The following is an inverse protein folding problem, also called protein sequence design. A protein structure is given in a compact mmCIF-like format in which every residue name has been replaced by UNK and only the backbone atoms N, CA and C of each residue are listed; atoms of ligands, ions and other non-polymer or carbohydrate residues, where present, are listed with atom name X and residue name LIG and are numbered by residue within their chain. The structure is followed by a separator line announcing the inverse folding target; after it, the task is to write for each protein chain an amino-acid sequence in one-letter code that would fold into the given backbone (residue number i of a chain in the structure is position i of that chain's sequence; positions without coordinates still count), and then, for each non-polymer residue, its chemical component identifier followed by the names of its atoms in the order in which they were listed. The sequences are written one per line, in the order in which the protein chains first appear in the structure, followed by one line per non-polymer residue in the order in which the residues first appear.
data_IF_332729720223
#
_entry.id   IF_332729720223
#
_cell.length_a   1.000
_cell.length_b   1.000
_cell.length_c   1.000
_cell.angle_alpha   90.00
_cell.angle_beta   90.00
_cell.angle_gamma   90.00
#
_symmetry.space_group_name_H-M   'P 1'
#
loop_
_entity.id
_entity.type
_entity.pdbx_description
1 polymer ?
#
# COMPACT_ATOMS: atom_id res chain seq x y z
N UNK A 1 18.52 -9.40 18.63
CA UNK A 1 17.36 -8.72 17.62
C UNK A 1 16.23 -9.28 17.89
N UNK A 2 15.27 -7.52 18.12
CA UNK A 2 13.78 -8.14 19.01
C UNK A 2 12.57 -8.53 17.52
N UNK A 3 11.75 -9.46 17.71
CA UNK A 3 10.95 -9.98 16.68
C UNK A 3 10.44 -8.79 15.85
N UNK A 4 10.06 -7.37 16.72
CA UNK A 4 9.88 -6.43 15.57
C UNK A 4 10.87 -5.79 14.76
N UNK A 5 12.57 -5.75 14.90
CA UNK A 5 13.10 -5.22 14.29
C UNK A 5 13.35 -6.35 13.01
N UNK A 6 13.20 -7.79 13.17
CA UNK A 6 12.76 -8.82 11.99
C UNK A 6 11.87 -8.23 11.16
N UNK A 7 10.91 -7.99 11.83
CA UNK A 7 9.41 -7.89 10.81
C UNK A 7 9.84 -6.42 10.10
N UNK A 8 10.29 -5.56 10.43
CA UNK A 8 10.60 -4.34 9.95
C UNK A 8 11.87 -4.45 8.61
N UNK A 9 12.92 -5.58 9.64
CA UNK A 9 13.78 -5.75 8.40
C UNK A 9 13.03 -6.44 6.81
N UNK A 10 12.28 -6.93 6.53
CA UNK A 10 12.11 -8.26 5.72
C UNK A 10 10.86 -7.58 4.89
N UNK A 11 10.65 -6.22 5.44
CA UNK A 11 9.30 -5.32 5.01
C UNK A 11 10.00 -4.95 3.87
N UNK A 12 11.27 -4.05 4.55
CA UNK A 12 12.00 -3.10 3.43
C UNK A 12 13.03 -3.91 2.22
N UNK A 13 13.35 -5.12 3.04
CA UNK A 13 14.65 -5.54 1.74
C UNK A 13 14.77 -4.96 0.73
N UNK A 14 13.67 -5.02 -0.25
CA UNK A 14 13.53 -4.50 -1.78
C UNK A 14 14.37 -3.20 -2.16
N UNK A 15 14.17 -2.36 -0.65
CA UNK A 15 14.64 -0.74 -0.58
C UNK A 15 16.05 -1.15 -0.65
N UNK A 16 16.98 -2.19 -0.31
CA UNK A 16 18.58 -2.09 -1.04
C UNK A 16 18.97 -1.79 -1.88
N UNK A 17 17.74 -1.88 -3.35
CA UNK A 17 18.30 -0.96 -4.80
C UNK A 17 18.56 -0.07 -4.75
N UNK A 18 18.03 0.92 -3.48
CA UNK A 18 18.31 2.29 -3.24
C UNK A 18 19.21 2.96 -2.46
N UNK A 19 20.42 1.31 -2.14
CA UNK A 19 21.51 2.10 -1.08
C UNK A 19 20.47 2.06 0.69
N UNK A 20 18.99 1.78 0.59
CA UNK A 20 18.51 1.74 1.93
C UNK A 20 18.43 0.69 2.85
N UNK A 21 19.44 -0.36 2.84
CA UNK A 21 19.57 -1.02 3.76
C UNK A 21 19.42 -1.14 5.26
N UNK A 22 18.60 -1.70 5.76
CA UNK A 22 18.11 -1.59 6.99
C UNK A 22 19.33 -2.23 7.91
N UNK A 23 20.18 -2.80 7.20
CA UNK A 23 21.56 -3.24 7.86
C UNK A 23 22.72 -3.05 6.95
N UNK A 24 23.81 -1.98 7.61
CA UNK A 24 24.98 -1.91 6.42
C UNK A 24 26.07 -2.91 7.57
N UNK A 25 26.95 -3.71 6.85
CA UNK A 25 28.26 -3.29 5.83
C UNK A 25 27.87 -4.07 4.12
N UNK A 26 27.90 -3.53 3.02
CA UNK A 26 28.31 -4.05 1.45
C UNK A 26 29.83 -4.22 1.87
N UNK A 27 29.81 -5.75 1.38
CA UNK A 27 31.15 -6.17 0.18
C UNK A 27 30.81 -6.47 -0.92
N UNK A 28 31.02 -5.71 -1.90
CA UNK A 28 31.38 -5.98 -3.53
C UNK A 28 32.05 -6.71 -3.99
N UNK A 29 31.47 -8.07 -4.78
CA UNK A 29 32.08 -8.23 -5.87
C UNK A 29 30.95 -9.05 -6.85
N UNK A 30 31.06 -8.01 -7.96
CA UNK A 30 29.72 -8.00 -8.73
C UNK A 30 29.66 -9.06 -9.80
N UNK A 31 28.73 -9.76 -10.27
CA UNK A 31 28.76 -9.87 -11.27
C UNK A 31 26.88 -10.15 -12.11
N UNK A 32 26.81 -9.31 -13.03
CA UNK A 32 25.14 -9.20 -13.93
C UNK A 32 24.95 -10.49 -14.15
N UNK A 33 23.89 -10.99 -13.84
CA UNK A 33 23.21 -11.87 -14.55
C UNK A 33 21.99 -10.92 -15.56
N UNK A 34 22.12 -11.41 -16.87
CA UNK A 34 21.12 -11.26 -17.64
C UNK A 34 19.74 -11.87 -17.67
N UNK A 35 18.40 -10.95 -17.18
CA UNK A 35 17.26 -11.30 -17.81
C UNK A 35 16.65 -11.33 -18.86
N UNK A 36 16.34 -12.43 -19.19
CA UNK A 36 15.13 -12.69 -20.38
C UNK A 36 13.93 -11.89 -20.75
N UNK A 37 14.41 -11.90 -21.96
CA UNK A 37 12.84 -11.34 -22.45
C UNK A 37 11.75 -11.70 -22.39
N UNK A 38 10.62 -11.12 -21.82
CA UNK A 38 9.55 -11.47 -22.11
C UNK A 38 8.71 -10.25 -22.72
N UNK A 39 7.84 -10.85 -23.63
CA UNK A 39 6.93 -9.95 -24.57
C UNK A 39 6.25 -8.33 -24.34
N UNK A 40 7.18 -7.80 -24.65
CA UNK A 40 7.08 -6.44 -24.86
C UNK A 40 6.12 -5.73 -25.32
N UNK A 41 5.59 -6.09 -26.61
CA UNK A 41 4.57 -4.79 -27.42
C UNK A 41 3.76 -4.82 -27.45
N UNK A 42 2.56 -5.49 -27.11
CA UNK A 42 1.17 -5.00 -27.11
C UNK A 42 0.56 -4.27 -26.35
N UNK A 43 1.00 -4.39 -25.01
CA UNK A 43 0.21 -3.45 -23.81
C UNK A 43 0.57 -2.27 -24.53
N UNK A 44 2.08 -1.44 -24.82
CA UNK A 44 2.67 -0.18 -24.55
C UNK A 44 1.47 0.61 -25.11
N UNK A 45 1.04 0.04 -26.31
CA UNK A 45 0.32 1.51 -27.07
C UNK A 45 -1.07 1.94 -26.79
N UNK A 46 -1.58 1.11 -25.76
CA UNK A 46 -2.89 1.78 -24.65
C UNK A 46 -2.56 2.80 -23.79
N UNK A 47 -1.00 2.73 -23.21
CA UNK A 47 -0.87 3.55 -21.91
C UNK A 47 -1.00 4.73 -22.12
N UNK A 48 0.26 5.04 -22.56
CA UNK A 48 0.38 6.66 -23.01
C UNK A 48 -1.10 7.56 -23.77
N UNK A 49 -2.36 7.29 -24.26
CA UNK A 49 -3.18 8.09 -23.86
C UNK A 49 -4.15 7.96 -22.30
N UNK A 50 -3.79 7.42 -21.53
CA UNK A 50 -4.71 7.10 -20.02
C UNK A 50 -3.36 7.70 -19.12
N UNK A 51 -2.01 8.22 -19.28
CA UNK A 51 -1.88 9.09 -18.42
C UNK A 51 -1.08 10.13 -18.64
N UNK A 52 -0.54 11.21 -18.37
CA UNK A 52 0.18 12.44 -18.62
C UNK A 52 1.76 12.22 -17.57
N UNK A 53 2.63 13.14 -18.55
CA UNK A 53 3.84 13.68 -17.39
C UNK A 53 3.22 15.14 -16.65
N UNK A 54 3.86 15.03 -15.71
CA UNK A 54 3.08 16.58 -14.66
C UNK A 54 4.68 16.47 -14.44
N UNK A 55 5.08 17.74 -14.48
CA UNK A 55 6.74 18.06 -13.93
C UNK A 55 6.43 18.91 -12.86
N UNK A 56 7.29 18.19 -11.79
CA UNK A 56 7.63 18.16 -10.20
C UNK A 56 8.45 18.82 -9.70
N UNK A 57 8.89 19.68 -8.67
CA UNK A 57 10.18 20.07 -8.07
C UNK A 57 10.39 19.59 -6.65
N UNK A 58 11.16 18.41 -6.78
CA UNK A 58 11.46 18.20 -5.24
C UNK A 58 11.49 19.19 -4.39
N UNK A 59 10.48 19.70 -3.33
CA UNK A 59 10.42 19.65 -2.01
C UNK A 59 11.79 19.80 -0.88
N UNK A 60 12.83 18.38 -1.06
CA UNK A 60 13.82 18.33 -0.43
C UNK A 60 15.62 18.86 -1.56
N UNK A 61 15.18 18.61 -2.20
CA UNK A 61 16.42 18.55 -2.99
C UNK A 61 16.19 19.85 -4.37
N UNK A 62 15.09 20.18 -4.31
CA UNK A 62 14.82 21.12 -5.94
C UNK A 62 15.09 20.39 -6.86
N UNK A 63 15.69 19.36 -7.30
CA UNK A 63 15.33 18.50 -7.89
C UNK A 63 14.31 18.65 -9.28
N UNK A 64 14.19 19.18 -10.31
CA UNK A 64 12.87 18.88 -11.12
C UNK A 64 12.42 17.76 -12.29
N UNK A 65 11.67 17.22 -11.85
CA UNK A 65 11.72 15.99 -12.83
C UNK A 65 10.21 15.77 -13.04
N UNK A 66 10.05 14.43 -14.19
CA UNK A 66 8.67 14.43 -14.18
C UNK A 66 7.90 13.13 -13.78
N UNK A 67 6.93 13.04 -13.39
CA UNK A 67 5.95 12.20 -12.85
C UNK A 67 4.76 11.78 -13.52
N UNK A 68 4.54 10.43 -13.77
CA UNK A 68 3.09 10.57 -14.76
C UNK A 68 2.08 10.20 -13.45
N UNK A 69 0.89 10.82 -13.85
CA UNK A 69 -0.59 10.90 -13.37
C UNK A 69 -1.44 10.36 -14.41
N UNK A 70 -2.32 9.87 -14.21
CA UNK A 70 -3.68 8.89 -14.61
C UNK A 70 -4.61 10.24 -14.90
N UNK A 71 -5.09 9.85 -16.24
CA UNK A 71 -6.41 10.95 -16.78
C UNK A 71 -7.32 10.54 -16.69
N UNK A 72 -7.90 11.16 -14.98
CA UNK A 72 -9.36 10.53 -14.78
C UNK A 72 -10.41 10.80 -15.39
N UNK A 73 -10.57 11.52 -16.74
CA UNK A 73 -11.51 11.38 -17.17
C UNK A 73 -11.41 10.45 -18.20
N UNK A 74 -10.31 9.31 -18.45
CA UNK A 74 -10.88 8.55 -19.12
C UNK A 74 -10.37 6.87 -18.59
N UNK A 75 -10.64 7.05 -17.17
CA UNK A 75 -10.26 6.08 -16.49
C UNK A 75 -11.59 5.62 -15.70
N UNK A 76 -13.08 5.16 -15.62
CA UNK A 76 -14.35 5.23 -14.96
C UNK A 76 -14.13 3.85 -13.50
N UNK A 77 -14.37 5.02 -12.99
CA UNK A 77 -14.62 4.00 -11.42
C UNK A 77 -15.82 2.80 -11.44
N UNK A 78 -15.44 1.54 -11.53
CA UNK A 78 -16.17 0.11 -11.38
C UNK A 78 -17.12 0.01 -10.37
N UNK A 79 -16.40 -0.27 -9.26
CA UNK A 79 -16.65 -0.85 -8.12
C UNK A 79 -15.79 -0.73 -7.15
N UNK A 80 -15.65 -1.15 -5.78
CA UNK A 80 -14.79 -0.83 -4.67
C UNK A 80 -14.56 -2.51 -4.02
N UNK A 81 -13.80 -2.98 -3.88
CA UNK A 81 -13.07 -3.94 -3.10
C UNK A 81 -13.78 -4.67 -1.55
N UNK A 82 -13.40 -5.48 -1.06
CA UNK A 82 -14.17 -6.22 0.45
C UNK A 82 -13.37 -4.87 1.24
N UNK A 83 -11.96 -4.55 1.28
CA UNK A 83 -10.76 -3.91 1.80
C UNK A 83 -10.91 -2.13 0.88
N UNK A 84 -11.91 -2.13 0.35
CA UNK A 84 -12.63 -0.56 -0.04
C UNK A 84 -11.09 -0.17 -0.90
N UNK A 85 -10.45 -0.77 -1.66
CA UNK A 85 -9.47 -0.78 -3.02
C UNK A 85 -10.37 0.00 -4.04
N UNK A 86 -10.40 1.11 -4.46
CA UNK A 86 -11.64 1.49 -5.41
C UNK A 86 -10.41 0.51 -7.09
N UNK A 87 -11.67 0.26 -7.55
CA UNK A 87 -11.30 -0.73 -9.04
C UNK A 87 -11.95 0.42 -10.14
N UNK A 88 -10.63 0.43 -11.04
CA UNK A 88 -11.29 1.28 -12.03
C UNK A 88 -11.04 0.46 -13.40
N UNK A 89 -11.81 0.07 -14.62
CA UNK A 89 -11.92 -0.06 -15.98
C UNK A 89 -11.12 -0.21 -16.63
N UNK A 90 -9.85 0.72 -16.71
CA UNK A 90 -8.48 0.56 -17.90
C UNK A 90 -7.70 0.37 -16.93
N UNK A 91 -6.93 1.28 -16.10
CA UNK A 91 -5.86 1.08 -15.06
C UNK A 91 -5.97 1.22 -14.14
N UNK A 92 -4.88 0.60 -13.09
CA UNK A 92 -5.16 0.53 -11.59
C UNK A 92 -4.12 2.13 -11.56
N UNK A 93 -5.22 3.27 -10.94
CA UNK A 93 -4.56 4.77 -10.44
C UNK A 93 -3.32 4.51 -9.28
N UNK A 94 -3.81 3.38 -8.89
CA UNK A 94 -2.59 3.16 -7.63
C UNK A 94 -1.20 3.11 -8.27
N UNK A 95 -1.16 2.33 -9.68
CA UNK A 95 0.19 2.50 -9.98
C UNK A 95 1.11 3.89 -10.08
N UNK A 96 0.55 4.88 -9.56
CA UNK A 96 0.70 6.48 -10.17
C UNK A 96 0.69 7.21 -8.86
N UNK A 97 0.38 6.90 -7.66
CA UNK A 97 -0.42 7.36 -6.74
C UNK A 97 1.21 7.70 -5.61
N UNK A 98 1.64 7.29 -6.07
CA UNK A 98 3.47 8.28 -5.24
C UNK A 98 4.28 8.60 -5.83
N UNK A 99 4.37 9.63 -5.64
CA UNK A 99 5.86 10.54 -6.33
C UNK A 99 7.23 10.11 -5.66
N UNK A 100 7.72 9.89 -6.55
CA UNK A 100 9.12 9.81 -5.79
C UNK A 100 10.17 10.54 -6.45
N UNK A 101 11.34 11.56 -5.62
CA UNK A 101 12.14 11.97 -6.07
C UNK A 101 13.57 10.91 -6.68
N UNK A 102 13.88 11.18 -8.03
CA UNK A 102 15.06 10.44 -8.45
C UNK A 102 16.22 10.81 -7.96
N UNK A 103 16.22 11.66 -7.68
CA UNK A 103 17.78 12.27 -7.06
C UNK A 103 17.69 11.91 -5.48
N UNK A 104 16.93 12.31 -4.77
CA UNK A 104 17.16 12.05 -2.93
C UNK A 104 16.73 11.12 -2.41
N UNK A 105 15.87 10.53 -2.94
CA UNK A 105 14.68 9.12 -2.88
C UNK A 105 13.51 9.68 -1.92
N UNK A 106 13.22 10.73 -1.62
CA UNK A 106 12.13 11.35 -1.00
C UNK A 106 10.69 10.71 -1.63
N UNK A 107 10.20 10.04 -0.99
CA UNK A 107 8.45 9.94 -1.57
C UNK A 107 7.51 10.20 -0.78
N UNK A 108 6.38 10.44 -1.46
CA UNK A 108 5.31 10.37 -0.62
C UNK A 108 4.07 10.21 -1.23
N UNK A 109 2.62 10.33 -1.03
CA UNK A 109 1.70 10.32 -2.09
C UNK A 109 1.80 11.62 -2.96
N UNK A 110 1.20 11.53 -3.94
CA UNK A 110 0.78 12.90 -4.69
C UNK A 110 -0.12 13.79 -3.77
N UNK A 111 -0.68 13.40 -3.04
CA UNK A 111 -2.01 14.43 -2.26
C UNK A 111 -0.94 15.23 -1.05
N UNK A 112 -0.05 14.70 -0.85
CA UNK A 112 0.92 14.95 0.34
C UNK A 112 2.41 15.21 0.00
N UNK A 113 2.69 15.06 -0.94
CA UNK A 113 4.15 15.11 -1.49
C UNK A 113 4.91 16.65 -1.66
N UNK A 114 4.23 17.70 -1.53
CA UNK A 114 4.69 19.08 -0.88
C UNK A 114 4.10 19.53 0.24
N UNK A 115 3.60 18.65 0.95
CA UNK A 115 3.35 19.00 2.61
C UNK A 115 4.20 18.52 3.73
N UNK A 116 5.37 19.06 3.50
CA UNK A 116 6.46 18.45 4.16
C UNK A 116 6.85 20.19 5.23
N UNK A 117 7.13 19.56 6.26
CA UNK A 117 8.27 20.89 7.12
C UNK A 117 9.55 20.78 7.02
N UNK A 118 10.38 21.82 7.48
CA UNK A 118 11.79 21.83 7.32
C UNK A 118 12.36 20.42 8.25
N UNK A 119 11.57 20.46 9.62
CA UNK A 119 12.00 19.38 10.21
C UNK A 119 12.26 18.03 9.28
N UNK A 120 11.22 17.62 8.92
CA UNK A 120 11.19 16.64 7.96
C UNK A 120 12.02 16.60 7.17
N UNK A 121 11.88 17.45 5.86
CA UNK A 121 13.11 17.85 5.06
C UNK A 121 14.80 16.97 5.54
N UNK A 122 14.57 18.09 6.65
CA UNK A 122 16.33 17.62 7.29
C UNK A 122 16.29 16.20 7.71
N UNK A 123 15.00 15.65 8.20
CA UNK A 123 15.10 14.13 8.68
C UNK A 123 15.31 13.55 7.62
N UNK A 124 14.67 13.54 6.11
CA UNK A 124 15.01 12.90 4.85
C UNK A 124 16.27 13.26 4.50
N UNK A 125 16.99 14.51 4.59
CA UNK A 125 18.23 14.30 4.18
C UNK A 125 19.36 13.44 5.14
N UNK A 126 19.00 13.56 6.40
CA UNK A 126 20.09 12.86 6.84
C UNK A 126 19.96 11.32 7.16
N UNK A 127 18.95 11.20 6.72
CA UNK A 127 18.99 9.38 7.02
C UNK A 127 18.44 8.59 5.37
N UNK A 128 17.98 9.23 4.64
CA UNK A 128 17.69 8.71 3.29
C UNK A 128 18.48 9.33 2.38
N UNK A 129 18.40 10.56 2.07
CA UNK A 129 19.21 11.04 0.91
C UNK A 129 20.75 10.99 1.15
N UNK A 130 21.22 10.96 2.19
CA UNK A 130 22.43 10.75 1.94
C UNK A 130 23.04 8.99 1.87
N UNK A 131 22.10 8.24 1.65
CA UNK A 131 22.47 6.77 1.41
C UNK A 131 21.94 6.56 0.03
N UNK A 132 21.10 7.28 -0.25
CA UNK A 132 19.88 6.93 -1.48
C UNK A 132 20.97 6.82 -3.25
N UNK A 133 20.79 6.12 -3.46
CA UNK A 133 21.35 5.80 -4.62
C UNK A 133 20.42 6.20 -5.52
N UNK A 134 20.99 7.12 -7.11
CA UNK A 134 19.96 7.67 -7.84
C UNK A 134 19.37 7.08 -8.89
N UNK A 135 18.88 6.97 -9.56
CA UNK A 135 17.81 6.39 -10.53
C UNK A 135 17.91 7.11 -11.43
N UNK A 136 17.97 6.69 -12.84
CA UNK A 136 17.00 7.30 -14.25
C UNK A 136 15.89 7.28 -14.14
N UNK A 137 15.11 8.13 -14.58
CA UNK A 137 13.53 8.47 -15.06
C UNK A 137 12.76 7.01 -14.81
N UNK A 138 11.77 6.88 -14.11
CA UNK A 138 11.08 5.73 -14.22
C UNK A 138 10.20 5.67 -15.45
N UNK A 139 10.65 4.92 -16.27
CA UNK A 139 9.66 4.70 -17.73
C UNK A 139 8.43 3.85 -18.07
N UNK A 140 8.53 3.00 -16.39
CA UNK A 140 7.58 1.84 -16.79
C UNK A 140 6.94 1.99 -15.25
N UNK A 141 5.52 1.28 -15.43
CA UNK A 141 5.13 2.07 -13.84
C UNK A 141 3.96 0.11 -13.82
N UNK A 142 4.61 -0.46 -13.73
CA UNK A 142 3.89 -2.20 -13.09
C UNK A 142 3.68 -2.16 -12.04
N UNK A 143 3.13 -3.01 -11.53
CA UNK A 143 2.89 -3.22 -9.56
C UNK A 143 3.73 -3.79 -9.03
N UNK A 144 4.97 -3.88 -9.51
CA UNK A 144 6.49 -4.72 -8.92
C UNK A 144 7.12 -3.07 -8.65
N UNK A 145 6.71 -1.62 -9.58
CA UNK A 145 7.08 -0.65 -9.75
C UNK A 145 6.98 -0.19 -8.43
N UNK A 146 5.16 -0.25 -8.42
CA UNK A 146 4.43 1.12 -7.89
C UNK A 146 4.44 -0.10 -5.87
N UNK A 147 5.27 -1.44 -6.00
CA UNK A 147 5.11 -1.97 -4.34
C UNK A 147 6.37 -1.43 -4.46
N UNK A 148 7.67 -1.30 -4.61
CA UNK A 148 8.88 -0.66 -4.35
C UNK A 148 8.40 0.68 -3.97
N UNK A 149 8.04 1.60 -4.95
CA UNK A 149 7.40 2.86 -4.45
C UNK A 149 6.66 3.14 -3.74
N UNK A 150 5.81 2.44 -3.22
CA UNK A 150 5.17 2.44 -2.15
C UNK A 150 5.64 2.00 -0.96
N UNK A 151 6.48 0.85 -0.62
CA UNK A 151 7.40 0.67 0.60
C UNK A 151 8.36 1.75 1.00
N UNK A 152 8.86 2.67 -0.07
CA UNK A 152 9.96 3.54 -0.07
C UNK A 152 9.15 4.62 0.50
N UNK A 153 7.65 5.29 0.53
CA UNK A 153 6.62 6.08 0.65
C UNK A 153 6.48 5.63 2.03
N UNK A 154 6.23 4.57 2.78
CA UNK A 154 5.95 3.89 3.79
C UNK A 154 7.86 4.37 4.76
N UNK A 155 8.41 3.96 4.36
CA UNK A 155 9.83 4.52 4.65
C UNK A 155 10.32 6.12 5.11
N UNK A 156 9.66 6.43 4.27
CA UNK A 156 9.63 7.98 4.70
C UNK A 156 8.88 8.58 5.71
N UNK A 157 7.38 8.13 5.34
CA UNK A 157 6.61 8.28 6.36
C UNK A 157 7.27 8.23 7.57
N UNK A 158 7.89 7.10 7.99
CA UNK A 158 8.56 6.28 9.36
C UNK A 158 9.47 7.55 9.51
N UNK A 159 10.28 7.55 8.87
CA UNK A 159 11.63 8.41 9.32
C UNK A 159 10.89 9.64 9.59
N UNK A 160 10.15 10.52 8.92
CA UNK A 160 9.35 12.16 8.85
C UNK A 160 9.04 11.97 10.67
N UNK A 161 8.79 10.73 10.83
CA UNK A 161 7.55 10.58 12.43
C UNK A 161 6.13 10.85 11.75
N UNK A 162 5.57 10.54 10.72
CA UNK A 162 4.49 10.44 10.23
C UNK A 162 3.46 10.05 11.62
N UNK A 163 2.29 10.53 11.58
CA UNK A 163 1.36 9.74 12.76
C UNK A 163 0.65 8.74 12.33
N UNK A 164 0.44 7.68 13.36
CA UNK A 164 0.39 6.42 13.18
C UNK A 164 -1.06 5.91 11.95
N UNK A 165 -1.39 7.21 12.16
CA UNK A 165 -2.79 6.89 10.84
C UNK A 165 -2.55 7.07 9.57
N UNK A 166 -1.42 7.83 9.22
CA UNK A 166 -0.57 7.66 7.84
C UNK A 166 0.22 6.29 7.15
N UNK A 167 0.82 5.68 8.16
CA UNK A 167 1.56 4.87 8.02
C UNK A 167 0.35 3.91 8.16
N UNK A 168 -0.16 3.49 8.59
CA UNK A 168 -1.50 2.64 8.83
C UNK A 168 -2.03 2.60 6.88
N UNK A 169 -2.56 3.45 6.73
CA UNK A 169 -2.81 3.82 5.21
C UNK A 169 -2.37 3.59 4.19
N UNK A 170 -0.78 3.92 4.24
CA UNK A 170 0.24 3.47 3.36
C UNK A 170 0.13 1.96 3.38
N UNK A 171 0.34 1.46 4.52
CA UNK A 171 0.57 -0.53 4.85
C UNK A 171 -1.26 -0.59 4.08
N UNK A 172 -2.04 -0.03 3.97
CA UNK A 172 -3.78 -0.54 3.25
C UNK A 172 -3.09 -0.36 1.71
N UNK A 173 -2.37 0.55 1.17
CA UNK A 173 -2.53 0.94 -0.02
C UNK A 173 -1.43 -0.04 -0.62
N UNK A 174 -0.63 -0.24 0.14
CA UNK A 174 0.39 -1.48 -0.13
C UNK A 174 -0.15 -2.75 -0.92
N UNK A 175 -0.97 -3.25 0.50
CA UNK A 175 -1.91 -4.54 0.54
C UNK A 175 -2.69 -4.59 -1.18
N UNK A 176 -3.18 -3.21 -1.60
CA UNK A 176 -3.84 -2.93 -2.71
C UNK A 176 -3.44 -3.53 -3.81
N UNK A 177 -1.94 -2.74 -3.65
CA UNK A 177 -0.70 -3.19 -5.03
C UNK A 177 -0.76 -4.32 -4.95
N UNK A 178 -0.61 -5.01 -3.89
CA UNK A 178 -0.31 -6.31 -3.89
C UNK A 178 -1.65 -7.66 -4.25
N UNK A 179 -2.59 -6.68 -3.90
CA UNK A 179 -4.06 -7.72 -4.52
C UNK A 179 -4.29 -7.60 -5.78
N UNK A 180 -3.96 -6.38 -6.82
CA UNK A 180 -3.96 -6.15 -8.05
C UNK A 180 -2.48 -6.77 -8.81
N UNK A 181 -1.41 -6.60 -8.32
CA UNK A 181 -0.34 -7.84 -8.88
C UNK A 181 -0.92 -8.86 -8.79
N UNK A 182 -1.08 -9.53 -7.65
CA UNK A 182 -1.80 -10.90 -7.80
C UNK A 182 -2.96 -11.46 -8.63
N UNK A 183 -3.66 -10.52 -8.79
CA UNK A 183 -4.73 -10.51 -10.08
C UNK A 183 -4.22 -10.56 -11.44
N UNK A 184 -3.15 -10.26 -11.24
CA UNK A 184 -2.34 -10.58 -12.59
C UNK A 184 -1.23 -11.64 -13.10
N UNK A 185 -0.72 -12.30 -12.48
CA UNK A 185 -0.09 -13.49 -11.96
C UNK A 185 -0.74 -14.77 -12.87
N UNK A 186 -0.05 -15.33 -13.43
CA UNK A 186 -0.63 -16.71 -14.12
C UNK A 186 0.33 -17.75 -13.61
N UNK A 187 1.58 -17.66 -12.91
CA UNK A 187 2.21 -18.58 -12.29
C UNK A 187 2.21 -18.91 -10.51
N UNK A 188 1.74 -19.60 -10.01
CA UNK A 188 1.57 -19.82 -8.47
C UNK A 188 3.05 -19.85 -7.78
N UNK A 189 4.10 -20.28 -8.00
CA UNK A 189 5.51 -20.07 -7.84
C UNK A 189 5.73 -19.10 -6.50
N UNK A 190 5.51 -17.59 -7.15
CA UNK A 190 5.55 -16.18 -6.04
C UNK A 190 4.24 -16.04 -5.55
N UNK A 191 3.02 -16.36 -5.65
CA UNK A 191 1.79 -16.08 -5.23
C UNK A 191 1.78 -16.06 -3.81
N UNK A 192 2.41 -17.36 -2.97
CA UNK A 192 2.50 -18.04 -1.39
C UNK A 192 3.09 -16.52 -0.57
N UNK A 193 4.54 -16.39 -0.95
CA UNK A 193 5.50 -15.64 -0.48
C UNK A 193 4.77 -13.87 -0.79
N UNK A 194 4.07 -13.86 -1.83
CA UNK A 194 3.55 -12.15 -1.88
C UNK A 194 2.14 -12.12 -0.75
N UNK A 195 1.53 -13.19 -0.87
CA UNK A 195 0.11 -12.74 -0.12
C UNK A 195 0.72 -13.36 1.45
N UNK A 196 1.80 -13.81 1.56
CA UNK A 196 2.23 -13.43 3.16
C UNK A 196 2.50 -11.84 3.52
N UNK A 197 3.29 -11.82 2.62
CA UNK A 197 3.41 -10.06 2.18
C UNK A 197 2.72 -9.19 2.72
N UNK A 198 1.17 -9.76 1.85
CA UNK A 198 0.40 -8.95 2.03
C UNK A 198 -0.35 -9.16 3.04
N UNK A 199 -0.59 -10.01 3.84
CA UNK A 199 -1.03 -10.08 5.30
C UNK A 199 0.24 -9.41 6.28
N UNK A 200 0.80 -9.23 6.08
CA UNK A 200 1.75 -8.70 6.79
C UNK A 200 0.95 -6.67 6.77
N UNK A 201 1.08 -6.04 5.32
CA UNK A 201 0.73 -4.90 5.33
C UNK A 201 -0.64 -4.79 5.79
N UNK A 202 -1.46 -5.47 5.78
CA UNK A 202 -2.88 -6.26 6.01
C UNK A 202 -2.84 -5.78 8.04
N UNK A 203 -1.73 -6.04 8.84
CA UNK A 203 -1.61 -7.06 9.75
C UNK A 203 -1.29 -5.31 10.17
N UNK A 204 -0.40 -4.49 9.76
CA UNK A 204 0.25 -2.96 10.05
C UNK A 204 -0.73 -2.24 9.95
N UNK A 205 -1.70 -1.84 8.99
CA UNK A 205 -3.04 -1.35 8.24
C UNK A 205 -3.81 -1.78 9.77
N UNK A 206 -4.59 -2.90 10.27
CA UNK A 206 -5.26 -3.07 11.19
C UNK A 206 -4.80 -2.06 12.73
N UNK A 207 -3.15 -2.59 12.72
CA UNK A 207 -2.97 -2.31 14.22
C UNK A 207 -3.21 -0.59 14.26
N UNK A 208 -1.97 -0.14 13.43
CA UNK A 208 -2.46 1.37 12.85
C UNK A 208 -3.56 2.03 13.28
N UNK A 209 -4.52 1.74 12.18
CA UNK A 209 -5.83 2.04 12.36
C UNK A 209 -6.57 1.80 13.87
N UNK A 210 -6.77 0.61 14.96
CA UNK A 210 -6.37 0.83 15.76
C UNK A 210 -6.38 1.60 16.86
N UNK A 211 -5.38 1.94 16.74
CA UNK A 211 -4.21 2.75 17.60
C UNK A 211 -4.64 4.12 17.23
N UNK A 212 -4.74 4.97 16.31
CA UNK A 212 -5.06 5.97 15.87
C UNK A 212 -7.07 6.24 16.17
N UNK A 213 -7.67 5.29 16.01
CA UNK A 213 -9.68 5.16 16.42
C UNK A 213 -9.70 6.26 17.95
N UNK A 214 -8.82 6.21 18.76
CA UNK A 214 -9.48 6.89 19.60
C UNK A 214 -9.04 8.65 19.56
N UNK A 215 -8.20 8.94 18.64
CA UNK A 215 -7.65 10.33 18.53
C UNK A 215 -8.19 10.67 17.33
N UNK A 216 -8.76 10.26 16.38
CA UNK A 216 -8.89 10.39 15.19
C UNK A 216 -10.50 11.45 14.70
N UNK A 217 -10.03 12.41 13.89
CA UNK A 217 -11.54 13.26 13.39
C UNK A 217 -11.69 12.60 12.45
N UNK A 218 -13.29 12.37 11.85
CA UNK A 218 -13.98 12.19 10.98
C UNK A 218 -14.55 13.43 10.12
N UNK A 219 -14.23 13.16 8.73
CA UNK A 219 -13.97 12.23 7.82
C UNK A 219 -12.63 11.38 7.62
N UNK A 220 -12.01 10.72 7.49
CA UNK A 220 -10.48 10.44 7.56
C UNK A 220 -10.55 9.99 6.14
N UNK A 221 -9.17 10.41 4.87
CA UNK A 221 -8.84 9.66 3.78
C UNK A 221 -10.04 9.53 3.15
N UNK A 222 -10.63 10.11 3.04
CA UNK A 222 -12.51 10.14 2.42
C UNK A 222 -13.64 8.68 2.93
N UNK A 223 -13.33 8.56 3.69
CA UNK A 223 -14.02 7.78 4.74
C UNK A 223 -14.42 8.61 5.99
N UNK A 224 -15.94 8.22 6.51
CA UNK A 224 -16.65 8.33 7.50
C UNK A 224 -16.60 7.56 8.71
N UNK A 225 -16.91 7.46 9.84
CA UNK A 225 -16.55 6.69 10.59
C UNK A 225 -17.88 5.29 10.38
N UNK A 226 -18.41 5.36 10.04
CA UNK A 226 -18.98 4.03 9.96
C UNK A 226 -18.29 3.16 8.98
N UNK A 227 -17.86 4.17 7.27
CA UNK A 227 -16.89 3.14 6.75
C UNK A 227 -15.58 2.58 7.53
N UNK A 228 -15.30 3.61 8.50
CA UNK A 228 -14.10 3.13 9.11
C UNK A 228 -14.39 1.66 9.83
N UNK A 229 -15.28 1.84 10.98
CA UNK A 229 -15.82 0.17 11.04
C UNK A 229 -15.81 -0.69 10.43
N UNK A 230 -16.54 -0.42 9.21
CA UNK A 230 -16.20 -1.32 8.03
C UNK A 230 -14.90 -1.92 7.88
N UNK A 231 -14.07 -0.88 7.44
CA UNK A 231 -12.28 -1.13 7.18
C UNK A 231 -12.16 -2.37 8.34
N UNK A 232 -12.15 -1.68 9.58
CA UNK A 232 -11.64 -2.81 10.69
C UNK A 232 -12.35 -3.97 10.66
N UNK A 233 -13.73 -3.99 10.40
CA UNK A 233 -14.40 -5.20 10.62
C UNK A 233 -13.66 -6.09 9.48
N UNK A 234 -13.55 -5.82 8.31
CA UNK A 234 -12.97 -6.12 7.40
C UNK A 234 -11.32 -6.75 7.23
N UNK A 235 -10.74 -6.13 7.90
CA UNK A 235 -9.07 -6.49 8.20
C UNK A 235 -9.06 -7.05 9.14
N UNK A 236 -9.61 -7.26 10.34
CA UNK A 236 -10.01 -8.48 11.29
C UNK A 236 -10.41 -9.37 10.39
N UNK A 237 -11.27 -9.84 9.67
CA UNK A 237 -11.68 -10.63 8.19
C UNK A 237 -10.25 -11.46 8.13
N UNK A 238 -9.75 -10.51 7.75
CA UNK A 238 -9.10 -10.81 6.30
C UNK A 238 -7.45 -11.65 7.24
N UNK A 239 -7.39 -11.00 8.61
CA UNK A 239 -6.23 -11.82 9.77
C UNK A 239 -6.91 -12.69 10.23
N UNK A 240 -7.70 -13.32 10.36
CA UNK A 240 -8.69 -14.98 10.97
C UNK A 240 -9.35 -14.39 12.45
N UNK A 241 -9.21 -13.10 12.73
CA UNK A 241 -10.21 -12.38 13.59
C UNK A 241 -11.24 -12.13 13.86
N UNK A 242 -12.18 -13.62 13.59
CA UNK A 242 -13.76 -13.66 13.63
C UNK A 242 -14.23 -12.40 14.69
N UNK A 243 -13.94 -12.79 16.30
CA UNK A 243 -14.52 -11.70 16.67
C UNK A 243 -14.36 -10.42 17.03
N UNK A 244 -13.25 -9.52 16.57
CA UNK A 244 -13.12 -8.26 16.03
C UNK A 244 -14.17 -8.12 15.04
N UNK A 245 -13.80 -9.02 14.18
CA UNK A 245 -14.71 -8.70 12.90
C UNK A 245 -16.23 -8.73 12.78
N UNK A 246 -16.58 -9.77 13.76
CA UNK A 246 -18.35 -9.27 14.00
C UNK A 246 -18.27 -8.52 15.04
N UNK A 247 -17.72 -7.83 15.90
CA UNK A 247 -17.59 -6.50 16.86
C UNK A 247 -17.67 -5.13 15.81
N UNK A 248 -16.91 -5.06 14.99
CA UNK A 248 -16.25 -3.83 14.32
C UNK A 248 -17.67 -3.95 13.20
N UNK A 249 -18.17 -5.23 12.67
CA UNK A 249 -19.82 -4.92 11.58
C UNK A 249 -20.66 -4.62 12.24
N UNK A 250 -20.96 -5.14 13.28
CA UNK A 250 -21.59 -4.59 14.35
C UNK A 250 -22.16 -3.51 15.05
N UNK A 251 -21.05 -2.72 14.77
CA UNK A 251 -21.01 -1.31 15.23
C UNK A 251 -21.58 -0.20 13.92
N UNK A 252 -21.10 -1.01 12.86
CA UNK A 252 -21.95 -0.51 11.22
C UNK A 252 -23.44 -0.36 11.41
N UNK A 253 -24.11 -1.47 12.30
CA UNK A 253 -25.35 -2.18 11.62
C UNK A 253 -25.92 -1.00 12.79
N UNK A 254 -26.13 -0.71 13.71
CA UNK A 254 -26.50 0.03 14.74
C UNK A 254 -26.00 1.70 14.74
N UNK A 255 -25.30 1.76 13.77
CA UNK A 255 -25.02 3.68 13.91
C UNK A 255 -25.82 3.92 13.27
N UNK A 256 -26.27 5.18 12.85
CA UNK A 256 -27.17 6.09 12.99
C UNK A 256 -26.86 6.65 11.23
N UNK A 257 -25.89 6.70 11.46
CA UNK A 257 -24.92 7.68 10.18
C UNK A 257 -24.40 6.76 9.20
N UNK A 258 -24.75 5.37 9.48
CA UNK A 258 -24.49 4.19 8.40
C UNK A 258 -25.59 4.46 7.22
N UNK A 259 -25.39 4.43 6.01
CA UNK A 259 -26.22 4.48 4.39
C UNK A 259 -26.89 2.47 4.73
N UNK A 260 -27.76 2.21 3.64
CA UNK A 260 -28.65 1.15 3.69
C UNK A 260 -27.21 0.27 2.89
N UNK A 261 -26.81 0.56 2.19
CA UNK A 261 -25.84 0.30 1.35
C UNK A 261 -24.51 -0.28 1.92
N UNK A 262 -24.19 0.42 2.93
CA UNK A 262 -23.36 -0.17 4.15
C UNK A 262 -23.45 -1.35 4.76
N UNK A 263 -24.61 -1.34 5.47
CA UNK A 263 -25.06 -2.07 6.44
C UNK A 263 -25.23 -3.27 5.30
N UNK A 264 -25.78 -3.33 4.42
CA UNK A 264 -26.00 -4.48 3.51
C UNK A 264 -24.35 -4.79 3.28
N UNK A 265 -23.14 -4.56 2.82
CA UNK A 265 -22.12 -4.78 3.06
C UNK A 265 -21.79 -5.55 4.31
N UNK A 266 -21.64 -4.75 4.96
CA UNK A 266 -21.48 -5.48 6.92
C UNK A 266 -22.15 -6.72 7.22
N UNK A 267 -23.21 -6.96 6.61
CA UNK A 267 -24.16 -8.19 6.52
C UNK A 267 -23.41 -9.35 5.83
N UNK A 268 -22.98 -8.78 4.63
CA UNK A 268 -22.28 -10.01 4.01
C UNK A 268 -20.76 -10.65 4.56
N UNK A 269 -20.06 -9.34 4.77
CA UNK A 269 -19.00 -9.84 5.46
C UNK A 269 -19.24 -10.53 6.94
N UNK A 270 -20.46 -10.34 7.32
CA UNK A 270 -20.50 -11.13 8.93
C UNK A 270 -20.94 -12.76 7.81
N UNK A 271 -21.67 -13.04 6.79
CA UNK A 271 -22.04 -13.77 6.85
C UNK A 271 -20.42 -14.57 6.35
N UNK A 272 -19.96 -13.87 5.59
CA UNK A 272 -18.67 -14.35 5.36
C UNK A 272 -17.64 -15.08 6.36
N UNK A 273 -18.09 -14.38 7.67
CA UNK A 273 -16.74 -14.78 8.93
C UNK A 273 -17.89 -16.33 9.70
N UNK A 274 -18.85 -15.76 9.85
CA UNK A 274 -19.82 -17.18 9.79
C UNK A 274 -19.65 -18.45 9.40
N UNK A 275 -19.47 -18.21 7.98
CA UNK A 275 -19.26 -19.36 7.23
C UNK A 275 -17.79 -20.00 7.07
N UNK A 276 -16.30 -19.07 7.40
CA UNK A 276 -15.27 -19.31 7.80
C UNK A 276 -15.27 -20.34 9.61
N UNK A 277 -15.80 -19.52 10.34
CA UNK A 277 -16.01 -20.48 11.78
C UNK A 277 -16.43 -21.38 11.65
N UNK A 278 -17.19 -21.80 10.77
CA UNK A 278 -18.00 -23.55 10.24
C UNK A 278 -17.42 -24.12 9.97
N UNK A 279 -16.64 -23.77 8.88
CA UNK A 279 -15.58 -24.64 7.90
C UNK A 279 -14.63 -25.00 9.29
N UNK A 280 -14.14 -24.16 10.26
CA UNK A 280 -12.63 -24.33 11.34
C UNK A 280 -13.05 -25.15 11.90
N UNK A 281 -14.60 -25.21 12.11
CA UNK A 281 -14.96 -26.34 13.35
C UNK A 281 -15.07 -27.88 12.66
N UNK A 282 -15.38 -27.62 11.37
CA UNK A 282 -15.79 -28.96 10.61
C UNK A 282 -14.11 -29.57 10.75
N UNK A 283 -13.23 -28.60 10.31
CA UNK A 283 -12.04 -29.03 10.20
C UNK A 283 -11.52 -29.57 11.34
N UNK A 284 -11.41 -29.27 12.27
CA UNK A 284 -10.80 -29.25 14.17
C UNK A 284 -11.92 -30.49 14.45
N UNK A 285 -13.10 -30.95 14.22
CA UNK A 285 -13.91 -32.34 13.94
C UNK A 285 -13.42 -33.51 13.49
N UNK A 286 -12.72 -33.37 12.39
CA UNK A 286 -12.56 -34.17 11.39
C UNK A 286 -10.99 -34.64 11.63
N UNK A 287 -10.11 -33.88 12.54
CA UNK A 287 -8.45 -34.51 13.20
C UNK A 287 -8.85 -35.58 14.57
#
# INVERSE_FOLDING_TARGET
MNQKEYIMESMFSDLGAFGLDSNQPLDFNGQSKKEKQVKKVVTIKKTQQLVFDRKIICPVCDHEFLSKTVKSSVNRFEKTSLTLRPIYSKIDPLLYDVVQCNACGYAALNTTYNKISERQIKAIRENISSKFIPKDEQKDYDYKTALVNNKLALYNAIIMGSKSINKAYLCLRISWIIDGYLETMEEDDKKEALTLERLNFVKNAYVGFLEAYETISFPVFGMNQPTYYYLLGVLAYELGDHSHSKRWLSKVMVDEGSHQRLKDKARDVKDLVNQKIKEEKEASSSE
#
